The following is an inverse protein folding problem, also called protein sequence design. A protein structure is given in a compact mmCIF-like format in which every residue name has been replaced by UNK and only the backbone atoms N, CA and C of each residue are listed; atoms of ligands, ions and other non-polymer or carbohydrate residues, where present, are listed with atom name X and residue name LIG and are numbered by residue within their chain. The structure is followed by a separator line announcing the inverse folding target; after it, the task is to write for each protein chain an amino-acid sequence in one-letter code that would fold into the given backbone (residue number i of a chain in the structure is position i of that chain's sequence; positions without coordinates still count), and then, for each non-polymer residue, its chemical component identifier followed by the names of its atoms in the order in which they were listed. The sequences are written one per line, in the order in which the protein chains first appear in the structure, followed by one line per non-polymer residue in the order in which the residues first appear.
data_IF_717563311537
#
_entry.id   IF_717563311537
#
_cell.length_a   1.000
_cell.length_b   1.000
_cell.length_c   1.000
_cell.angle_alpha   90.00
_cell.angle_beta   90.00
_cell.angle_gamma   90.00
#
_symmetry.space_group_name_H-M   'P 1'
#
loop_
_entity.id
_entity.type
_entity.pdbx_description
1 polymer ?
#
# COMPACT_ATOMS: atom_id res chain seq x y z
N UNK A 1 -5.00 20.66 46.17
CA UNK A 1 -4.77 21.56 44.75
C UNK A 1 -4.84 20.80 43.95
N UNK A 2 -6.31 20.29 43.11
CA UNK A 2 -6.63 19.71 42.41
C UNK A 2 -6.92 20.77 40.80
N UNK A 3 -6.01 20.48 40.16
CA UNK A 3 -5.91 21.45 39.22
C UNK A 3 -6.96 21.14 38.11
N UNK A 4 -8.27 21.77 37.94
CA UNK A 4 -9.07 21.72 37.26
C UNK A 4 -8.81 22.18 35.58
N UNK A 5 -8.19 20.95 34.93
CA UNK A 5 -7.64 21.23 33.48
C UNK A 5 -9.04 21.81 33.04
N UNK A 6 -9.69 22.91 32.51
CA UNK A 6 -10.76 23.08 31.40
C UNK A 6 -10.67 21.92 30.33
N UNK A 7 -11.91 21.48 29.67
CA UNK A 7 -11.85 20.72 28.71
C UNK A 7 -11.70 21.71 27.14
N UNK A 8 -11.12 23.02 27.47
CA UNK A 8 -10.50 23.69 26.39
C UNK A 8 -8.82 23.03 25.75
N UNK A 9 -8.36 22.24 26.48
CA UNK A 9 -6.91 21.72 25.96
C UNK A 9 -6.71 20.35 25.19
N UNK A 10 -7.78 19.91 24.32
CA UNK A 10 -7.91 18.92 23.88
C UNK A 10 -8.42 19.36 22.50
N UNK A 11 -7.91 20.86 22.23
CA UNK A 11 -8.30 21.02 20.58
C UNK A 11 -7.08 19.93 19.85
N UNK A 12 -7.37 18.78 19.14
CA UNK A 12 -7.02 18.20 18.40
C UNK A 12 -6.47 19.33 17.17
N UNK A 13 -5.08 19.39 17.28
CA UNK A 13 -4.48 20.10 15.75
C UNK A 13 -5.05 19.52 14.31
N UNK A 14 -6.28 19.53 14.11
CA UNK A 14 -6.77 18.83 13.53
C UNK A 14 -6.47 19.86 11.84
N UNK A 15 -5.83 19.39 10.88
CA UNK A 15 -4.88 20.74 10.21
C UNK A 15 -3.73 20.04 9.39
N UNK A 16 -3.35 21.13 8.75
CA UNK A 16 -1.94 20.39 7.84
C UNK A 16 -0.68 20.46 8.95
N UNK A 17 -0.88 20.69 10.11
CA UNK A 17 -0.01 20.48 11.36
C UNK A 17 0.25 19.20 11.70
N UNK A 18 -0.36 18.17 11.13
CA UNK A 18 -0.46 16.73 11.73
C UNK A 18 0.90 16.42 10.26
N UNK A 19 1.08 16.79 8.99
CA UNK A 19 1.55 15.88 7.86
C UNK A 19 2.92 17.24 7.80
N UNK A 20 4.16 16.19 7.72
CA UNK A 20 5.48 16.36 8.00
C UNK A 20 6.17 16.13 6.33
N UNK A 21 6.03 17.53 5.70
CA UNK A 21 6.67 17.40 4.23
C UNK A 21 8.14 17.49 4.42
N UNK A 22 8.89 16.17 4.37
CA UNK A 22 10.80 15.94 4.42
C UNK A 22 10.73 16.37 2.42
N UNK A 23 11.74 17.43 2.94
CA UNK A 23 12.04 17.95 1.07
C UNK A 23 13.19 17.19 0.76
N UNK A 24 13.81 15.95 2.13
CA UNK A 24 14.82 15.83 1.52
C UNK A 24 14.40 14.14 0.35
N UNK A 25 14.62 13.91 -1.29
CA UNK A 25 14.08 12.92 -1.76
C UNK A 25 14.43 11.72 -0.93
N UNK A 26 13.52 10.50 -1.23
CA UNK A 26 13.98 9.35 -0.94
C UNK A 26 13.06 7.68 -1.58
N UNK A 27 13.39 6.86 -1.53
CA UNK A 27 12.86 5.98 -2.57
C UNK A 27 11.28 5.37 -1.33
N UNK A 28 10.22 4.98 -2.46
CA UNK A 28 8.79 4.65 -1.87
C UNK A 28 9.31 3.83 -0.25
N UNK A 29 9.92 2.56 -0.13
CA UNK A 29 10.58 1.99 0.61
C UNK A 29 11.64 2.67 1.74
N UNK A 30 12.92 3.53 1.31
CA UNK A 30 13.43 4.05 2.30
C UNK A 30 12.84 5.14 2.73
N UNK A 31 11.57 5.68 2.17
CA UNK A 31 10.83 7.06 2.74
C UNK A 31 9.64 6.61 3.55
N UNK A 32 9.45 5.20 3.36
CA UNK A 32 8.48 4.03 4.20
C UNK A 32 9.35 4.55 5.65
N UNK A 33 10.30 3.54 5.29
CA UNK A 33 11.49 3.37 6.03
C UNK A 33 11.97 4.27 6.84
N UNK A 34 12.32 5.91 6.38
CA UNK A 34 12.50 7.00 6.92
C UNK A 34 11.60 7.70 7.75
N UNK A 35 10.29 7.33 7.21
CA UNK A 35 9.20 8.16 7.65
C UNK A 35 8.91 6.83 9.25
N UNK A 36 9.24 6.22 9.39
CA UNK A 36 9.20 4.84 10.13
C UNK A 36 9.82 5.04 11.12
N UNK A 37 11.08 4.98 10.94
CA UNK A 37 12.53 5.59 11.67
C UNK A 37 12.35 7.20 12.40
N UNK A 38 11.51 7.99 11.70
CA UNK A 38 11.88 9.66 12.21
C UNK A 38 10.50 9.97 12.65
N UNK A 39 8.95 9.43 12.56
CA UNK A 39 7.99 9.55 12.49
C UNK A 39 7.11 8.59 12.52
N UNK A 40 6.11 8.88 11.28
CA UNK A 40 5.10 7.11 11.63
C UNK A 40 5.19 6.78 10.01
N UNK A 41 4.79 7.19 9.19
CA UNK A 41 4.89 6.21 7.58
C UNK A 41 4.77 7.38 6.66
N UNK A 42 4.42 7.04 5.22
CA UNK A 42 4.23 7.42 3.82
C UNK A 42 2.93 7.99 4.29
N UNK A 43 1.86 8.65 3.62
CA UNK A 43 1.26 9.50 3.96
C UNK A 43 -0.70 8.57 3.57
N UNK A 44 -1.27 8.07 3.91
CA UNK A 44 -2.11 7.22 3.49
C UNK A 44 -3.33 8.44 3.25
N UNK A 45 -4.32 7.95 1.86
CA UNK A 45 -5.37 8.82 1.66
C UNK A 45 -6.82 8.33 1.68
N UNK A 46 -7.90 8.99 2.90
CA UNK A 46 -8.84 8.50 3.01
C UNK A 46 -9.92 8.91 2.29
N UNK A 47 -10.03 10.45 2.15
CA UNK A 47 -11.18 11.03 2.30
C UNK A 47 -10.66 12.58 1.23
N UNK A 48 -11.69 13.05 0.70
CA UNK A 48 -11.55 14.12 -0.08
C UNK A 48 -11.26 14.72 0.70
N UNK A 49 -11.07 15.24 2.06
CA UNK A 49 -10.66 16.39 3.12
C UNK A 49 -9.25 16.31 3.35
N UNK A 50 -8.93 14.84 3.75
CA UNK A 50 -7.31 14.35 3.38
C UNK A 50 -6.42 14.88 2.34
N UNK A 51 -7.02 14.40 1.22
CA UNK A 51 -6.47 14.82 -0.01
C UNK A 51 -5.77 16.46 0.14
N UNK A 52 -7.11 17.04 0.36
CA UNK A 52 -7.53 18.26 0.58
C UNK A 52 -6.19 19.20 1.28
N UNK A 53 -5.94 18.69 2.13
CA UNK A 53 -5.10 18.96 3.38
C UNK A 53 -3.35 18.41 3.06
N UNK A 54 -3.65 17.33 2.20
CA UNK A 54 -1.93 16.69 1.95
C UNK A 54 -1.55 17.42 0.69
N UNK A 55 -2.40 17.93 0.09
CA UNK A 55 -2.09 18.70 -1.33
C UNK A 55 -1.19 20.32 -0.40
N UNK A 56 -2.42 20.72 0.19
CA UNK A 56 -1.97 22.27 0.75
C UNK A 56 -0.75 21.95 1.17
N UNK A 57 -0.75 20.93 2.53
CA UNK A 57 0.74 20.94 2.97
C UNK A 57 2.14 20.22 2.10
N UNK A 58 1.95 19.63 0.44
CA UNK A 58 2.68 18.97 -0.21
C UNK A 58 3.17 20.62 -0.75
N UNK A 59 2.17 21.29 -0.71
CA UNK A 59 2.32 23.03 -1.17
C UNK A 59 2.80 22.78 -2.71
N UNK A 60 1.97 22.54 -3.50
CA UNK A 60 2.64 22.09 -5.19
C UNK A 60 3.62 21.30 -5.05
N UNK A 61 3.88 20.29 -4.20
CA UNK A 61 5.15 19.40 -4.23
C UNK A 61 4.77 18.01 -4.82
N UNK A 62 4.96 17.48 -5.12
CA UNK A 62 5.00 15.84 -5.10
C UNK A 62 5.23 14.94 -4.34
N UNK A 63 4.76 14.07 -3.56
CA UNK A 63 4.94 13.23 -2.52
C UNK A 63 4.52 12.00 -2.57
N UNK A 64 5.64 11.15 -1.98
CA UNK A 64 5.04 9.60 -1.64
C UNK A 64 3.88 9.44 -0.70
N UNK A 65 2.80 8.72 -0.66
CA UNK A 65 1.74 8.37 0.13
C UNK A 65 2.02 6.87 -0.05
N UNK A 66 1.85 6.60 1.44
CA UNK A 66 1.34 5.07 2.14
C UNK A 66 0.77 4.12 1.61
N UNK A 67 0.30 3.89 -0.20
CA UNK A 67 -0.90 3.26 -0.26
C UNK A 67 0.02 2.46 -1.21
N UNK A 68 0.16 1.19 -1.03
CA UNK A 68 0.92 0.04 -1.65
C UNK A 68 -0.25 -1.00 -1.58
N UNK A 69 0.02 -2.06 -1.82
CA UNK A 69 -0.91 -3.00 -1.68
C UNK A 69 -0.41 -4.36 -2.87
N UNK A 70 -0.06 -5.75 -1.94
CA UNK A 70 0.02 -6.67 -2.88
C UNK A 70 0.36 -7.88 -1.58
N UNK A 71 -0.62 -8.79 -1.32
CA UNK A 71 -0.01 -10.09 -0.44
C UNK A 71 0.63 -11.33 -1.38
N UNK A 72 0.57 -10.92 -2.41
CA UNK A 72 1.44 -12.11 -3.17
C UNK A 72 2.35 -12.59 -3.32
N UNK A 73 2.73 -13.65 -2.86
CA UNK A 73 3.95 -13.78 -3.12
C UNK A 73 4.72 -14.71 -4.51
N UNK A 74 5.75 -14.56 -4.69
CA UNK A 74 6.23 -15.98 -5.97
C UNK A 74 6.79 -17.04 -5.20
N UNK A 75 6.20 -18.18 -5.56
CA UNK A 75 6.89 -19.58 -5.13
C UNK A 75 8.11 -19.72 -4.72
N UNK A 76 9.32 -18.96 -5.64
CA UNK A 76 10.69 -18.51 -5.49
C UNK A 76 11.09 -17.79 -4.73
N UNK A 77 10.37 -16.71 -3.88
CA UNK A 77 10.39 -15.88 -2.94
C UNK A 77 11.03 -14.94 -4.02
N UNK A 78 11.23 -14.19 -5.02
CA UNK A 78 11.67 -13.67 -5.62
C UNK A 78 10.96 -12.39 -5.60
N UNK A 79 11.64 -11.24 -4.93
CA UNK A 79 10.86 -9.61 -4.95
C UNK A 79 10.39 -9.49 -5.71
N UNK A 80 9.13 -9.14 -5.89
CA UNK A 80 8.61 -8.58 -7.37
C UNK A 80 7.24 -8.12 -6.83
N UNK A 81 6.15 -6.55 -7.00
CA UNK A 81 5.48 -6.21 -6.89
C UNK A 81 4.80 -6.24 -8.58
N UNK A 82 4.96 -6.90 -8.65
CA UNK A 82 4.29 -7.52 -10.35
C UNK A 82 2.79 -8.09 -10.31
N UNK A 83 2.29 -7.15 -10.84
CA UNK A 83 0.83 -7.79 -11.20
C UNK A 83 -0.28 -8.01 -12.19
N UNK A 84 -0.40 -8.97 -12.55
CA UNK A 84 -1.57 -8.85 -14.09
C UNK A 84 -3.03 -9.16 -13.77
N UNK A 85 -3.32 -9.23 -12.37
CA UNK A 85 -4.64 -9.33 -11.96
C UNK A 85 -5.85 -8.64 -12.89
N UNK A 86 -6.96 -9.55 -13.59
CA UNK A 86 -8.02 -9.23 -13.82
C UNK A 86 -8.72 -7.82 -13.43
N UNK A 87 -9.43 -7.34 -13.78
CA UNK A 87 -9.87 -6.16 -13.38
C UNK A 87 -11.23 -6.44 -12.15
N UNK A 88 -11.51 -7.17 -12.27
CA UNK A 88 -12.36 -7.90 -10.98
C UNK A 88 -11.49 -8.70 -9.86
N UNK A 89 -10.19 -8.78 -10.30
CA UNK A 89 -9.50 -9.74 -9.00
C UNK A 89 -9.72 -8.37 -7.61
N UNK A 90 -10.08 -9.12 -7.07
CA UNK A 90 -9.66 -8.76 -5.34
C UNK A 90 -8.30 -8.98 -4.99
N UNK A 91 -7.54 -8.10 -5.35
CA UNK A 91 -5.72 -8.15 -4.54
C UNK A 91 -5.42 -8.48 -3.10
N UNK A 92 -6.36 -9.04 -2.32
CA UNK A 92 -6.63 -8.91 -0.83
C UNK A 92 -6.85 -10.44 -0.68
N UNK A 93 -6.95 -11.35 -1.71
CA UNK A 93 -7.22 -13.05 -1.29
C UNK A 93 -6.50 -13.42 0.15
N UNK A 94 -6.96 -13.28 1.28
CA UNK A 94 -5.93 -13.99 1.98
C UNK A 94 -6.10 -15.40 2.38
N UNK A 95 -6.42 -16.15 1.18
CA UNK A 95 -6.40 -17.62 1.21
C UNK A 95 -5.30 -18.36 0.80
N UNK A 96 -4.67 -19.24 1.53
CA UNK A 96 -3.63 -19.92 0.89
C UNK A 96 -4.31 -21.21 0.07
N UNK A 97 -5.53 -21.66 0.29
CA UNK A 97 -5.89 -21.98 -0.96
C UNK A 97 -6.53 -21.80 -2.64
N UNK A 98 -5.79 -20.18 -2.55
CA UNK A 98 -5.99 -19.58 -3.93
C UNK A 98 -4.49 -19.79 -4.38
N UNK A 99 -4.22 -19.96 -5.55
CA UNK A 99 -2.85 -20.08 -6.60
C UNK A 99 -3.54 -18.93 -7.50
N UNK A 100 -2.52 -18.50 -8.16
CA UNK A 100 -2.63 -18.03 -9.41
C UNK A 100 -2.30 -18.49 -10.55
N UNK A 101 -3.53 -18.46 -11.49
CA UNK A 101 -3.26 -19.06 -12.94
C UNK A 101 -3.54 -17.62 -14.46
N UNK A 102 -2.80 -17.93 -15.58
CA UNK A 102 -3.28 -17.26 -16.31
C UNK A 102 -4.66 -17.44 -17.13
N UNK A 103 -5.63 -16.68 -17.29
CA UNK A 103 -6.83 -17.15 -17.70
C UNK A 103 -7.47 -17.14 -19.20
N UNK A 104 -7.05 -17.94 -20.16
CA UNK A 104 -7.80 -17.96 -21.52
C UNK A 104 -8.72 -17.19 -21.85
N UNK A 105 -10.01 -17.07 -20.73
CA UNK A 105 -11.06 -16.41 -21.41
C UNK A 105 -10.72 -14.75 -20.63
N UNK A 106 -9.24 -14.41 -19.96
CA UNK A 106 -9.05 -12.90 -19.77
C UNK A 106 -8.26 -12.56 -20.40
N UNK A 107 -7.94 -13.14 -21.72
CA UNK A 107 -6.91 -12.50 -22.42
C UNK A 107 -5.44 -12.89 -21.75
N UNK A 108 -5.14 -13.87 -20.84
CA UNK A 108 -4.05 -13.68 -19.97
C UNK A 108 -3.82 -13.56 -19.10
N UNK A 109 -4.65 -12.85 -18.27
CA UNK A 109 -4.54 -11.97 -16.81
C UNK A 109 -4.85 -12.68 -15.74
N UNK A 110 -4.49 -12.82 -14.78
CA UNK A 110 -4.12 -13.33 -13.97
C UNK A 110 -5.66 -13.46 -13.17
N UNK A 111 -6.15 -14.71 -12.62
CA UNK A 111 -7.15 -14.87 -11.36
C UNK A 111 -6.23 -15.85 -10.23
N UNK A 112 -7.32 -15.90 -9.62
CA UNK A 112 -7.23 -16.68 -8.56
C UNK A 112 -8.05 -17.89 -8.94
N UNK A 113 -6.98 -19.24 -8.80
CA UNK A 113 -7.99 -20.65 -9.13
C UNK A 113 -8.20 -21.28 -7.52
N UNK A 114 -8.67 -22.43 -7.42
CA UNK A 114 -8.23 -23.81 -6.08
C UNK A 114 -7.00 -23.63 -6.43
N UNK A 115 -6.07 -24.29 -5.45
CA UNK A 115 -4.96 -24.68 -5.91
C UNK A 115 -4.92 -26.41 -6.04
N UNK A 116 -6.17 -26.86 -5.45
CA UNK A 116 -6.28 -28.66 -5.99
C UNK A 116 -6.99 -28.49 -7.82
N UNK A 117 -7.07 -27.78 -8.69
CA UNK A 117 -7.44 -27.63 -9.71
C UNK A 117 -6.46 -27.84 -10.79
N UNK A 118 -6.41 -29.08 -11.29
CA UNK A 118 -5.73 -29.33 -12.24
C UNK A 118 -5.09 -28.32 -13.41
N UNK A 119 -4.51 -27.96 -13.62
CA UNK A 119 -3.68 -26.97 -15.06
C UNK A 119 -2.43 -27.56 -15.56
N UNK A 120 -2.13 -27.56 -16.66
CA UNK A 120 -0.84 -27.01 -17.04
C UNK A 120 -0.23 -26.28 -16.82
N UNK A 121 1.04 -26.29 -16.49
CA UNK A 121 2.39 -25.29 -16.00
C UNK A 121 2.76 -25.57 -16.86
N UNK A 122 4.11 -23.87 -16.06
CA UNK A 122 5.78 -24.41 -16.88
C UNK A 122 6.41 -23.66 -16.09
N UNK A 123 7.67 -24.70 -16.35
CA UNK A 123 9.30 -24.28 -15.35
C UNK A 123 9.93 -23.87 -15.88
N UNK A 124 10.63 -23.02 -14.64
CA UNK A 124 11.95 -22.34 -15.12
C UNK A 124 13.08 -23.53 -14.88
N UNK A 125 13.59 -23.36 -15.94
CA UNK A 125 15.35 -23.93 -15.78
C UNK A 125 16.42 -23.21 -15.19
N UNK A 126 16.81 -23.76 -14.58
CA UNK A 126 17.74 -23.28 -13.41
C UNK A 126 19.18 -23.52 -14.14
N UNK A 127 20.19 -22.23 -14.67
CA UNK A 127 21.03 -22.15 -15.02
C UNK A 127 22.38 -22.58 -14.02
#
# INVERSE_FOLDING_TARGET
LILYMPALWMRSEQGAAQYILTPKPMTWTAARDFCRQNYTDLVSLRNDAEYKTVQEVANGKSVYVGLFRDPWVWSDLTDSSLRYWRESQEINALSSEYCVAMLKNESGKWGDRDCTEMQPFLCKCSM
#
